data_IF_983858005513
#
_entry.id   IF_983858005513
#
_cell.length_a   1.000
_cell.length_b   1.000
_cell.length_c   1.000
_cell.angle_alpha   90.00
_cell.angle_beta   90.00
_cell.angle_gamma   90.00
#
_symmetry.space_group_name_H-M   'P 1'
#
loop_
_entity.id
_entity.type
_entity.pdbx_description
1 polymer ?
#
# COMPACT_ATOMS: atom_id res chain seq x y z
N UNK A 1 20.00 -8.76 3.59
CA UNK A 1 20.35 -9.96 3.40
C UNK A 1 19.23 -10.56 3.74
N UNK A 2 18.47 -11.08 3.30
CA UNK A 2 17.00 -12.45 3.68
C UNK A 2 17.43 -13.71 2.98
N UNK A 3 16.68 -14.33 3.75
CA UNK A 3 16.50 -15.66 2.60
C UNK A 3 15.44 -15.79 1.50
N UNK A 4 16.15 -16.39 0.46
CA UNK A 4 15.01 -16.24 -0.69
C UNK A 4 13.40 -17.12 -0.40
N UNK A 5 12.78 -16.49 -0.57
CA UNK A 5 11.28 -16.68 -1.13
C UNK A 5 10.39 -15.92 0.36
N UNK A 6 10.93 -15.21 1.09
CA UNK A 6 10.19 -14.50 1.76
C UNK A 6 9.69 -13.09 1.52
N UNK A 7 8.19 -13.18 2.03
CA UNK A 7 7.21 -12.00 1.64
C UNK A 7 7.76 -10.90 2.22
N UNK A 8 7.63 -9.70 1.39
CA UNK A 8 8.36 -8.23 2.19
C UNK A 8 6.95 -7.23 2.31
N UNK A 9 7.04 -6.76 3.17
CA UNK A 9 6.13 -5.21 3.50
C UNK A 9 6.57 -4.00 2.67
N UNK A 10 5.81 -3.00 2.15
CA UNK A 10 6.18 -1.35 1.83
C UNK A 10 7.20 -0.95 2.67
N UNK A 11 7.06 -1.20 3.99
CA UNK A 11 8.15 -0.26 4.88
C UNK A 11 9.72 -0.70 5.12
N UNK A 12 9.81 -1.71 4.08
CA UNK A 12 10.79 -2.27 4.11
C UNK A 12 11.76 -2.01 2.77
N UNK A 13 13.45 -1.21 3.06
CA UNK A 13 13.71 -0.83 1.97
C UNK A 13 14.08 -1.87 1.23
N UNK A 14 14.39 -1.69 -0.01
CA UNK A 14 15.29 -2.72 -0.86
C UNK A 14 16.15 -2.38 -1.23
N UNK A 15 17.42 -3.30 -0.78
CA UNK A 15 18.74 -3.17 -1.03
C UNK A 15 18.72 -3.79 -2.72
N UNK A 16 19.52 -2.58 -3.28
CA UNK A 16 20.01 -2.20 -4.58
C UNK A 16 21.45 -3.09 -4.83
N UNK A 17 21.08 -4.43 -5.27
CA UNK A 17 22.62 -5.24 -5.51
C UNK A 17 21.65 -6.51 -5.47
N UNK A 18 21.32 -7.59 -6.77
CA UNK A 18 21.49 -9.17 -6.29
C UNK A 18 22.20 -10.09 -5.93
N UNK A 19 22.76 -9.59 -4.92
CA UNK A 19 23.44 -10.74 -4.01
C UNK A 19 22.94 -11.01 -2.32
N UNK A 20 21.79 -10.43 -2.02
CA UNK A 20 21.41 -10.25 -0.85
C UNK A 20 20.41 -11.76 -0.54
N UNK A 21 20.23 -12.34 -1.31
CA UNK A 21 19.51 -13.79 -0.67
C UNK A 21 20.60 -14.46 -0.46
N UNK A 22 19.97 -15.16 0.58
CA UNK A 22 20.47 -16.82 1.43
C UNK A 22 19.65 -18.06 1.01
N UNK A 23 20.73 -19.27 0.71
CA UNK A 23 19.96 -19.92 0.25
C UNK A 23 19.55 -20.68 1.58
N UNK A 24 18.07 -21.07 2.08
CA UNK A 24 17.74 -21.99 3.24
C UNK A 24 18.83 -22.54 3.81
N UNK A 25 19.24 -23.58 2.79
CA UNK A 25 20.33 -24.47 2.92
C UNK A 25 21.64 -24.07 3.84
N UNK A 26 21.74 -23.24 3.75
CA UNK A 26 22.93 -22.74 4.88
C UNK A 26 21.99 -23.04 6.39
N UNK A 27 21.25 -22.65 6.77
CA UNK A 27 21.04 -22.95 8.07
C UNK A 27 21.00 -24.75 8.17
N UNK A 28 20.99 -25.46 7.85
CA UNK A 28 20.40 -27.07 7.91
C UNK A 28 20.98 -27.40 9.48
N UNK A 29 22.38 -26.96 9.68
CA UNK A 29 23.20 -27.63 10.56
C UNK A 29 22.36 -27.12 11.95
N UNK A 30 21.53 -26.01 12.17
CA UNK A 30 21.17 -25.66 12.93
C UNK A 30 19.58 -25.92 13.45
N UNK A 31 19.37 -26.16 14.69
CA UNK A 31 18.10 -26.76 14.92
C UNK A 31 17.12 -25.71 15.11
N UNK A 32 17.29 -24.63 15.29
CA UNK A 32 16.65 -23.14 15.01
C UNK A 32 17.26 -22.01 14.76
N UNK A 33 16.73 -20.78 13.52
CA UNK A 33 17.48 -19.89 13.14
C UNK A 33 16.35 -18.96 12.99
N UNK A 34 16.56 -18.03 14.05
CA UNK A 34 15.66 -17.00 14.66
C UNK A 34 16.24 -16.20 13.45
N UNK A 35 15.56 -15.42 12.22
CA UNK A 35 16.03 -14.49 11.53
C UNK A 35 15.10 -13.14 11.63
N UNK A 36 15.38 -11.53 11.54
CA UNK A 36 14.94 -10.55 11.49
C UNK A 36 14.97 -9.98 9.83
N UNK A 37 15.19 -8.69 10.15
CA UNK A 37 14.81 -7.62 9.23
C UNK A 37 13.18 -7.75 8.35
N UNK A 38 12.67 -8.50 8.21
CA UNK A 38 11.79 -8.91 7.51
C UNK A 38 10.58 -8.55 8.79
N UNK A 39 9.50 -7.44 8.14
CA UNK A 39 8.22 -7.07 9.07
C UNK A 39 7.05 -8.33 9.10
N UNK A 40 6.66 -8.94 8.28
CA UNK A 40 5.55 -10.17 8.27
C UNK A 40 6.64 -11.37 9.22
N UNK A 41 5.65 -11.96 10.26
CA UNK A 41 6.08 -12.98 10.86
C UNK A 41 6.20 -14.51 9.71
N UNK A 42 7.08 -15.19 9.51
CA UNK A 42 6.84 -15.79 8.54
C UNK A 42 8.37 -16.68 8.46
N UNK A 43 7.68 -18.48 7.99
CA UNK A 43 8.99 -19.75 7.68
C UNK A 43 9.38 -19.42 6.35
N UNK A 44 10.78 -19.58 6.48
CA UNK A 44 11.77 -19.06 5.54
C UNK A 44 12.41 -20.72 5.09
N UNK A 45 11.76 -21.37 4.18
CA UNK A 45 12.66 -22.58 3.42
C UNK A 45 12.64 -23.81 5.11
N UNK A 46 11.49 -23.53 5.68
CA UNK A 46 11.55 -24.51 6.77
C UNK A 46 11.14 -24.29 7.94
N UNK A 47 10.71 -25.28 8.84
CA UNK A 47 9.67 -24.48 10.59
C UNK A 47 10.65 -24.37 11.48
N UNK A 48 12.08 -25.02 10.78
CA UNK A 48 12.94 -23.90 12.27
C UNK A 48 13.69 -22.76 11.68
N UNK A 49 13.79 -22.50 10.26
CA UNK A 49 14.10 -20.81 9.84
C UNK A 49 12.92 -19.95 10.18
N UNK A 50 13.03 -18.92 11.18
CA UNK A 50 12.52 -18.10 10.86
C UNK A 50 12.20 -16.11 10.74
N UNK A 51 11.24 -15.88 10.28
CA UNK A 51 11.22 -14.32 10.93
C UNK A 51 10.27 -14.17 11.66
N UNK A 52 10.70 -13.47 12.81
CA UNK A 52 9.55 -13.06 13.69
C UNK A 52 8.77 -12.35 13.31
N UNK A 53 9.19 -11.15 12.42
CA UNK A 53 8.70 -10.19 12.35
C UNK A 53 8.45 -9.01 13.53
N UNK A 54 7.88 -7.92 13.00
CA UNK A 54 8.53 -6.36 13.70
C UNK A 54 7.11 -6.63 15.17
N UNK A 55 7.29 -5.76 16.52
CA UNK A 55 6.45 -5.99 17.36
C UNK A 55 5.21 -5.23 17.17
N UNK A 56 4.90 -4.01 15.83
CA UNK A 56 3.75 -3.27 15.33
C UNK A 56 3.67 -3.72 14.73
N UNK A 57 3.03 -2.79 13.45
CA UNK A 57 2.81 -2.81 11.82
C UNK A 57 3.63 -1.09 11.52
N UNK A 58 3.99 -1.42 11.21
CA UNK A 58 5.14 0.15 10.20
C UNK A 58 4.43 0.82 9.10
N UNK A 59 3.57 -0.38 8.40
CA UNK A 59 2.77 0.40 6.82
C UNK A 59 1.44 -0.44 6.49
N UNK A 60 0.32 0.16 6.02
CA UNK A 60 -0.70 -0.53 5.97
C UNK A 60 -0.82 -1.68 4.41
N UNK A 61 0.39 -1.76 4.08
CA UNK A 61 0.68 -3.32 3.65
C UNK A 61 0.45 -4.45 4.84
N UNK A 62 1.01 -3.86 6.35
CA UNK A 62 0.46 -4.78 7.07
C UNK A 62 -0.59 -5.16 8.11
N UNK A 63 -1.45 -4.32 7.80
CA UNK A 63 -2.54 -4.84 7.95
C UNK A 63 -3.61 -5.86 8.43
N UNK A 64 -3.40 -6.58 7.26
CA UNK A 64 -3.42 -8.56 7.88
C UNK A 64 -2.45 -9.11 8.77
N UNK A 65 -1.66 -8.33 8.82
CA UNK A 65 -0.74 -9.34 9.76
C UNK A 65 -1.04 -9.44 11.40
N UNK A 66 -0.57 -10.55 11.65
CA UNK A 66 -1.19 -10.42 13.07
C UNK A 66 0.38 -10.69 14.06
N UNK A 67 0.96 -9.78 14.45
CA UNK A 67 2.23 -9.57 14.97
C UNK A 67 2.32 -10.17 16.80
N UNK A 68 3.87 -11.30 16.74
CA UNK A 68 3.84 -11.45 17.91
C UNK A 68 4.98 -12.16 18.24
N UNK A 69 4.83 -12.33 19.16
CA UNK A 69 6.35 -12.92 20.05
C UNK A 69 6.39 -14.24 19.62
N UNK A 70 7.74 -14.87 19.55
CA UNK A 70 7.87 -16.35 18.72
C UNK A 70 8.87 -16.83 20.47
N UNK A 71 8.20 -17.75 20.80
CA UNK A 71 8.18 -18.50 21.91
C UNK A 71 9.20 -19.80 21.52
N UNK A 72 10.58 -19.99 21.57
CA UNK A 72 11.24 -21.46 21.30
C UNK A 72 11.63 -21.93 22.42
N UNK A 73 10.97 -23.44 22.55
CA UNK A 73 11.63 -24.67 24.01
C UNK A 73 12.59 -25.08 22.99
N UNK A 74 13.77 -25.36 23.64
CA UNK A 74 14.71 -26.31 22.99
C UNK A 74 14.85 -27.27 24.07
N UNK A 75 14.62 -28.42 23.51
CA UNK A 75 14.32 -29.37 24.19
C UNK A 75 16.30 -30.45 23.81
N UNK A 76 15.89 -31.49 23.76
CA UNK A 76 17.02 -32.29 22.95
C UNK A 76 17.45 -31.94 21.44
N UNK A 77 18.49 -32.20 21.02
CA UNK A 77 18.91 -32.09 19.58
C UNK A 77 17.84 -32.37 18.49
N UNK A 78 17.97 -31.29 17.60
CA UNK A 78 16.85 -31.56 16.71
C UNK A 78 15.33 -31.36 17.54
N UNK A 79 14.84 -31.48 18.81
CA UNK A 79 13.62 -31.29 19.41
C UNK A 79 13.42 -29.99 20.09
N UNK A 80 12.78 -29.25 19.02
CA UNK A 80 12.33 -27.80 19.17
C UNK A 80 10.48 -28.05 19.29
N UNK A 81 10.20 -27.09 20.38
CA UNK A 81 8.31 -26.20 20.20
C UNK A 81 8.71 -25.08 19.98
N UNK A 82 7.84 -24.12 19.37
CA UNK A 82 8.14 -23.36 18.37
C UNK A 82 6.31 -22.88 18.84
N UNK A 83 6.72 -22.03 19.43
CA UNK A 83 4.70 -21.17 19.75
C UNK A 83 5.08 -19.58 19.23
N UNK A 84 4.09 -19.32 19.39
CA UNK A 84 3.50 -17.54 18.78
C UNK A 84 2.58 -17.17 20.38
N UNK A 85 2.91 -15.63 20.45
CA UNK A 85 2.20 -15.02 21.04
C UNK A 85 1.99 -14.07 20.82
N UNK A 86 0.37 -13.95 20.14
CA UNK A 86 -0.15 -12.81 20.08
C UNK A 86 0.46 -10.81 20.80
N UNK A 87 1.01 -9.76 19.69
CA UNK A 87 0.73 -9.17 20.49
C UNK A 87 -0.77 -8.07 20.45
N UNK A 88 -1.24 -7.65 21.16
CA UNK A 88 -2.17 -6.39 20.89
C UNK A 88 -1.89 -5.18 21.03
N UNK A 89 -1.69 -3.96 20.11
CA UNK A 89 -1.46 -2.85 20.18
C UNK A 89 -2.36 -2.03 20.98
N UNK A 90 -1.89 -0.83 21.49
CA UNK A 90 -2.93 -0.42 21.88
C UNK A 90 -3.68 0.65 20.99
N UNK A 91 -3.18 0.60 20.16
CA UNK A 91 -4.09 1.32 18.69
C UNK A 91 -3.42 0.45 17.54
N UNK A 92 -4.69 -0.19 16.87
CA UNK A 92 -4.54 -1.23 15.81
C UNK A 92 -3.98 0.30 14.44
N UNK A 93 -3.76 -0.81 13.32
CA UNK A 93 -3.31 0.14 12.00
C UNK A 93 -3.93 -0.64 11.08
N UNK A 94 -5.31 -0.12 10.78
CA UNK A 94 -5.93 -0.68 10.38
C UNK A 94 -6.58 0.13 8.92
N UNK A 95 -6.97 -0.76 7.84
CA UNK A 95 -8.01 -0.04 6.47
C UNK A 95 -9.28 0.38 7.04
N UNK A 96 -10.47 1.38 6.59
CA UNK A 96 -11.99 1.51 6.64
C UNK A 96 -11.88 2.18 5.38
N UNK A 97 -12.87 1.55 4.49
CA UNK A 97 -13.16 1.26 3.42
C UNK A 97 -14.91 1.60 2.70
N UNK A 98 -15.64 3.05 2.54
CA UNK A 98 -16.71 3.33 1.79
C UNK A 98 -16.94 4.98 1.33
N UNK A 99 -17.93 4.66 1.48
CA UNK A 99 -18.57 6.35 1.10
C UNK A 99 -18.71 7.00 2.25
N UNK A 100 -18.64 8.58 2.14
CA UNK A 100 -18.29 9.19 2.90
C UNK A 100 -19.83 9.33 4.05
N UNK A 101 -20.92 8.87 3.09
CA UNK A 101 -21.88 8.57 3.96
C UNK A 101 -21.93 7.19 5.10
N UNK A 102 -21.37 6.29 4.28
CA UNK A 102 -21.66 5.55 5.50
C UNK A 102 -20.40 5.51 6.35
N UNK A 103 -19.59 5.57 6.16
CA UNK A 103 -18.27 5.79 7.51
C UNK A 103 -18.32 7.22 8.40
N UNK A 104 -19.31 7.92 8.13
CA UNK A 104 -19.88 8.74 9.06
C UNK A 104 -21.01 8.15 9.71
N UNK A 105 -22.08 7.19 8.70
CA UNK A 105 -22.94 6.51 10.02
C UNK A 105 -22.69 5.98 11.30
N UNK A 106 -23.08 6.44 12.49
CA UNK A 106 -22.78 6.15 14.28
C UNK A 106 -23.10 4.63 13.80
N UNK A 107 -24.14 4.09 13.58
CA UNK A 107 -24.27 2.50 13.22
C UNK A 107 -22.69 2.08 12.70
N UNK A 108 -22.34 2.36 11.51
CA UNK A 108 -21.08 2.36 11.26
C UNK A 108 -19.71 1.93 12.30
N UNK A 109 -19.60 3.03 13.12
CA UNK A 109 -18.32 3.44 13.75
C UNK A 109 -18.73 3.04 15.36
N UNK A 110 -20.26 2.70 15.43
CA UNK A 110 -20.47 2.68 17.24
C UNK A 110 -19.76 0.98 17.50
N UNK A 111 -19.37 0.93 18.45
CA UNK A 111 -18.49 -0.63 19.12
C UNK A 111 -16.95 -0.84 18.42
N UNK A 112 -16.81 -0.01 17.25
CA UNK A 112 -15.41 -0.11 16.93
C UNK A 112 -14.40 1.20 18.04
N UNK A 113 -13.14 0.71 17.60
CA UNK A 113 -12.27 1.88 18.27
C UNK A 113 -11.72 2.91 17.37
N UNK A 114 -12.63 3.77 17.35
CA UNK A 114 -12.33 5.21 16.49
C UNK A 114 -11.13 5.44 17.08
N UNK A 115 -10.29 4.95 17.79
CA UNK A 115 -9.02 6.02 18.22
C UNK A 115 -8.04 5.58 17.80
N UNK A 116 -7.82 4.17 16.93
CA UNK A 116 -7.25 3.48 15.81
C UNK A 116 -6.32 4.04 14.42
N UNK A 117 -5.23 3.48 14.61
CA UNK A 117 -4.64 4.65 13.50
C UNK A 117 -4.89 4.14 11.99
N UNK A 118 -5.57 4.95 10.93
CA UNK A 118 -6.53 4.63 10.24
C UNK A 118 -6.05 4.57 8.64
N UNK A 119 -5.71 4.34 8.05
CA UNK A 119 -5.90 4.51 6.33
C UNK A 119 -7.82 4.72 6.10
N UNK A 120 -8.08 5.95 5.40
CA UNK A 120 -9.58 6.15 4.90
C UNK A 120 -9.28 5.81 3.51
N UNK A 121 -10.41 4.82 2.37
CA UNK A 121 -10.42 4.62 1.54
C UNK A 121 -11.75 5.56 0.52
N UNK A 122 -12.09 6.28 0.14
CA UNK A 122 -13.10 6.89 -0.01
C UNK A 122 -13.66 6.24 -1.30
N UNK A 123 -15.00 5.59 -1.74
CA UNK A 123 -15.36 5.34 -2.76
C UNK A 123 -16.15 5.92 -3.52
N UNK A 124 -16.49 7.45 -2.89
CA UNK A 124 -17.70 8.57 -3.56
C UNK A 124 -16.84 9.13 -4.90
N UNK A 125 -18.03 9.01 -6.03
CA UNK A 125 -17.18 9.27 -7.61
C UNK A 125 -16.80 10.82 -7.05
N UNK A 126 -17.48 11.53 -6.68
CA UNK A 126 -17.16 12.86 -6.32
C UNK A 126 -16.03 13.33 -5.02
N UNK A 127 -15.39 14.24 -5.29
CA UNK A 127 -14.37 14.49 -4.12
C UNK A 127 -15.34 14.93 -3.15
N UNK A 128 -15.48 15.06 -1.70
CA UNK A 128 -16.15 15.04 -0.89
C UNK A 128 -15.60 16.60 -0.01
N UNK A 129 -16.31 17.56 -0.04
CA UNK A 129 -15.29 19.10 0.37
C UNK A 129 -15.12 18.98 1.96
N UNK A 130 -14.22 19.18 2.29
CA UNK A 130 -13.19 19.21 3.74
C UNK A 130 -13.29 17.94 4.33
N UNK A 131 -13.47 16.72 3.49
CA UNK A 131 -13.59 15.60 3.90
C UNK A 131 -12.57 14.39 5.32
N UNK A 132 -11.23 14.97 5.28
CA UNK A 132 -10.15 14.60 5.84
C UNK A 132 -10.63 15.20 7.11
N UNK A 133 -10.91 16.56 7.52
CA UNK A 133 -11.39 17.40 8.43
C UNK A 133 -12.66 17.00 8.88
N UNK A 134 -13.44 16.67 8.31
CA UNK A 134 -14.59 16.16 8.64
C UNK A 134 -14.83 14.98 9.91
N UNK A 135 -14.05 13.89 8.76
CA UNK A 135 -14.09 12.29 8.84
C UNK A 135 -13.12 12.17 10.52
N UNK A 136 -12.18 13.44 10.87
CA UNK A 136 -11.26 13.54 11.66
C UNK A 136 -12.23 14.02 13.64
N UNK A 137 -13.67 14.31 12.75
CA UNK A 137 -14.11 14.50 14.25
C UNK A 137 -14.84 12.75 14.98
N UNK A 138 -14.68 11.79 14.26
CA UNK A 138 -15.22 11.02 14.54
C UNK A 138 -13.81 9.70 13.89
N UNK A 139 -12.88 10.10 13.27
CA UNK A 139 -11.86 9.21 13.31
C UNK A 139 -10.56 10.20 13.76
N UNK A 140 -9.96 10.41 14.83
CA UNK A 140 -9.06 11.55 15.11
C UNK A 140 -7.51 10.90 15.00
N UNK A 141 -7.61 9.99 14.55
CA UNK A 141 -6.02 8.87 13.60
C UNK A 141 -5.86 8.98 12.26
N UNK A 142 -6.54 9.25 11.75
CA UNK A 142 -6.79 9.44 10.13
C UNK A 142 -5.29 9.57 9.81
N UNK A 143 -4.27 8.75 9.52
CA UNK A 143 -2.97 8.83 8.93
C UNK A 143 -3.04 8.66 7.20
N UNK A 144 -3.86 8.21 6.59
CA UNK A 144 -4.37 8.52 5.12
C UNK A 144 -5.16 8.43 4.91
N UNK A 145 -5.45 9.30 3.63
CA UNK A 145 -6.90 9.68 3.48
C UNK A 145 -6.82 9.32 1.21
N UNK A 146 -7.52 8.07 1.25
CA UNK A 146 -7.04 7.73 -0.24
C UNK A 146 -8.84 8.11 -1.45
N UNK A 147 -8.54 7.80 -2.07
CA UNK A 147 -10.05 8.05 -3.20
C UNK A 147 -9.75 6.37 -3.85
N UNK A 148 -10.57 5.69 -3.81
CA UNK A 148 -10.80 4.49 -5.21
C UNK A 148 -12.00 4.43 -5.44
N UNK A 149 -11.96 5.71 -6.95
CA UNK A 149 -13.32 5.58 -7.35
C UNK A 149 -13.12 5.12 -9.14
N UNK A 150 -14.05 5.44 -10.17
CA UNK A 150 -13.70 5.11 -11.56
C UNK A 150 -12.72 6.29 -12.35
N UNK A 151 -12.23 6.91 -11.75
CA UNK A 151 -11.47 8.05 -12.01
C UNK A 151 -9.70 7.88 -11.50
N UNK A 152 -10.22 7.21 -10.20
CA UNK A 152 -8.63 7.32 -10.01
C UNK A 152 -8.15 5.21 -10.45
N UNK A 153 -9.10 4.51 -10.37
CA UNK A 153 -9.18 3.66 -11.14
C UNK A 153 -8.67 3.39 -12.71
N UNK A 154 -9.00 4.29 -13.19
CA UNK A 154 -8.36 4.88 -15.09
C UNK A 154 -6.89 5.13 -14.88
N UNK A 155 -6.54 5.78 -13.72
CA UNK A 155 -4.95 6.54 -13.51
C UNK A 155 -4.11 5.39 -13.14
N UNK A 156 -4.13 4.43 -12.88
CA UNK A 156 -3.75 3.06 -12.49
C UNK A 156 -3.17 2.10 -13.17
N UNK A 157 -3.96 2.22 -15.15
CA UNK A 157 -3.43 1.53 -15.53
C UNK A 157 -2.67 2.30 -16.42
N UNK A 158 -1.56 3.39 -16.45
CA UNK A 158 -0.65 3.96 -17.14
C UNK A 158 0.50 3.34 -17.42
N UNK A 159 0.60 2.34 -18.36
CA UNK A 159 1.60 1.92 -18.31
C UNK A 159 2.21 2.92 -19.41
N UNK A 160 3.50 3.71 -19.22
CA UNK A 160 4.17 4.50 -19.87
C UNK A 160 4.57 3.68 -20.96
N UNK A 161 3.68 4.02 -22.28
CA UNK A 161 4.04 3.13 -23.79
C UNK A 161 5.69 4.34 -23.82
N UNK A 162 6.27 2.94 -24.65
CA UNK A 162 7.51 3.73 -25.23
C UNK A 162 7.77 4.35 -26.02
N UNK A 163 6.12 4.97 -26.40
CA UNK A 163 6.35 6.03 -27.99
C UNK A 163 5.95 7.28 -27.57
N UNK A 164 6.19 7.32 -26.09
CA UNK A 164 5.73 8.72 -26.01
C UNK A 164 6.68 9.63 -26.20
N UNK A 165 7.60 9.51 -26.61
CA UNK A 165 8.55 10.64 -27.23
C UNK A 165 8.23 11.18 -28.69
N UNK A 166 7.17 10.20 -29.39
CA UNK A 166 7.05 10.49 -30.35
C UNK A 166 5.46 10.90 -31.14
N UNK A 167 4.91 11.22 -29.71
CA UNK A 167 3.49 11.90 -29.71
C UNK A 167 3.03 13.46 -29.78
N UNK A 168 2.47 13.85 -30.44
CA UNK A 168 2.25 15.56 -30.40
C UNK A 168 2.23 15.72 -29.02
N UNK A 169 2.06 16.90 -28.98
CA UNK A 169 1.68 18.19 -27.54
C UNK A 169 -0.30 17.80 -27.30
N UNK A 170 -0.48 17.96 -28.59
CA UNK A 170 -2.14 17.81 -28.02
C UNK A 170 -2.70 16.14 -27.93
N UNK A 171 -1.47 14.88 -29.16
CA UNK A 171 -2.08 13.73 -28.78
C UNK A 171 -2.04 13.43 -27.08
N UNK A 172 -1.06 14.10 -26.22
CA UNK A 172 -0.75 13.74 -25.25
C UNK A 172 -1.59 14.12 -24.39
N UNK A 173 -2.41 15.73 -25.04
CA UNK A 173 -3.32 16.30 -24.00
C UNK A 173 -4.22 15.92 -24.07
N UNK A 174 -5.23 15.30 -25.57
CA UNK A 174 -6.25 14.31 -25.54
C UNK A 174 -6.05 12.53 -24.59
N UNK A 175 -5.11 12.45 -24.52
CA UNK A 175 -5.21 11.19 -23.08
C UNK A 175 -5.23 11.32 -22.20
N UNK A 176 -4.43 12.68 -21.42
CA UNK A 176 -4.40 13.21 -20.07
C UNK A 176 -6.43 13.51 -20.05
N UNK A 177 -6.96 13.86 -21.10
CA UNK A 177 -8.15 14.22 -20.93
C UNK A 177 -8.98 13.10 -20.48
N UNK A 178 -8.24 12.28 -21.56
CA UNK A 178 -9.54 10.83 -21.74
C UNK A 178 -9.67 10.03 -20.18
N UNK A 179 -7.98 10.34 -19.48
CA UNK A 179 -7.91 10.03 -18.61
C UNK A 179 -8.24 10.50 -17.35
N UNK A 180 -8.72 11.56 -16.83
CA UNK A 180 -8.64 12.36 -15.96
C UNK A 180 -10.58 11.96 -15.95
N UNK A 181 -11.03 12.60 -17.46
CA UNK A 181 -12.80 12.58 -17.41
C UNK A 181 -13.46 11.19 -17.45
N UNK A 182 -12.64 10.34 -18.47
CA UNK A 182 -13.30 8.69 -18.39
C UNK A 182 -14.07 9.27 -19.81
N UNK A 183 -14.25 10.08 -20.77
CA UNK A 183 -14.45 10.16 -22.02
C UNK A 183 -13.52 10.99 -22.90
N UNK A 184 -13.61 10.88 -24.39
CA UNK A 184 -12.59 11.64 -25.22
C UNK A 184 -13.38 12.81 -25.27
N UNK A 185 -12.30 13.82 -25.54
CA UNK A 185 -12.34 15.02 -25.81
C UNK A 185 -13.37 15.19 -27.10
N UNK A 186 -14.75 16.12 -26.94
CA UNK A 186 -15.59 16.80 -28.05
C UNK A 186 -14.42 17.76 -29.39
N UNK A 187 -15.21 17.73 -30.21
CA UNK A 187 -14.41 18.48 -31.48
C UNK A 187 -14.26 20.08 -30.85
N UNK A 188 -15.11 20.51 -30.32
CA UNK A 188 -15.01 22.04 -29.72
C UNK A 188 -13.96 22.24 -28.84
N UNK A 189 -14.07 21.19 -27.81
CA UNK A 189 -12.74 21.16 -27.06
C UNK A 189 -10.82 20.89 -27.54
N UNK A 190 -11.02 20.05 -29.15
CA UNK A 190 -9.92 19.76 -28.97
C UNK A 190 -9.35 21.03 -29.89
N UNK A 191 -10.73 21.58 -30.79
CA UNK A 191 -10.15 22.61 -31.58
C UNK A 191 -9.81 23.62 -30.54
N UNK A 192 -10.63 24.21 -28.94
CA UNK A 192 -9.98 24.90 -28.40
C UNK A 192 -8.72 24.16 -27.64
N UNK A 193 -8.38 23.30 -27.41
CA UNK A 193 -6.58 23.20 -26.99
C UNK A 193 -6.13 23.16 -27.80
N UNK A 194 -6.18 22.74 -29.50
CA UNK A 194 -5.05 22.68 -30.77
C UNK A 194 -4.92 24.33 -30.43
N UNK A 195 -5.82 25.83 -30.51
CA UNK A 195 -5.62 26.60 -30.62
C UNK A 195 -4.82 27.21 -29.16
N UNK A 196 -4.77 26.81 -28.15
CA UNK A 196 -4.14 27.07 -26.85
C UNK A 196 -2.43 26.75 -27.14
N UNK A 197 -2.37 25.41 -28.16
CA UNK A 197 -0.83 24.87 -27.94
C UNK A 197 -0.41 25.83 -28.96
N UNK A 198 -0.78 26.52 -30.17
CA UNK A 198 -0.49 27.14 -31.28
C UNK A 198 0.04 28.21 -30.79
N UNK A 199 -0.88 29.24 -29.86
CA UNK A 199 -0.98 31.26 -29.24
C UNK A 199 0.67 30.47 -28.07
N UNK A 200 0.92 29.13 -27.35
CA UNK A 200 1.83 29.05 -26.80
C UNK A 200 2.98 28.84 -27.08
N UNK A 201 3.24 28.63 -28.50
CA UNK A 201 4.45 27.83 -29.29
C UNK A 201 4.66 29.56 -29.88
N UNK A 202 3.97 30.19 -30.36
CA UNK A 202 4.50 31.56 -30.76
C UNK A 202 4.60 32.48 -30.16
N UNK A 203 4.48 32.57 -28.51
CA UNK A 203 4.88 33.13 -27.66
C UNK A 203 6.83 32.88 -27.21
N UNK A 204 6.80 31.49 -27.90
CA UNK A 204 8.49 30.85 -27.53
C UNK A 204 9.40 31.72 -28.31
N UNK A 205 8.72 32.15 -29.82
CA UNK A 205 9.71 32.21 -30.68
C UNK A 205 9.68 33.64 -30.44
#
# INVERSE_FOLDING_TARGET
>A
MQVGGADRSDSEEISVGGLDNVAPTVFEDFDYTALGHIHGPQNAGGENIRYSGTPLKYSFSEKGHQKSVTVIEMKEKGQQEITTVPLTPKRELREIKGTYEELTLKSFYEGQNTDDYLRVVLTDEEDVPDALARLRVIYPNIMKLDYENTRTALTSDITFDEDFEKRSEIELFEDFYKMQNGVEMNQLQKDFAEKIFEELKERKE
#
